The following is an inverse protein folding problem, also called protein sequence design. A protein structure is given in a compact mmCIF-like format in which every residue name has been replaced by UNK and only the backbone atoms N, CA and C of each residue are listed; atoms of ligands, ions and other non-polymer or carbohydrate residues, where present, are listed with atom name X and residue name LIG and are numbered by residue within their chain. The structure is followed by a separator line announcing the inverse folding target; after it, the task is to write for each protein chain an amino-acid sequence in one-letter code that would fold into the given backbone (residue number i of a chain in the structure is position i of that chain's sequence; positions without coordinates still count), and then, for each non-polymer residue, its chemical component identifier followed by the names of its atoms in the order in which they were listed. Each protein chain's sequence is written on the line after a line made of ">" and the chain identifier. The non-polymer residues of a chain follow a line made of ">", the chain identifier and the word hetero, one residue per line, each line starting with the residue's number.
data_IF_967038837049
#
_entry.id   IF_967038837049
#
_cell.length_a   1.000
_cell.length_b   1.000
_cell.length_c   1.000
_cell.angle_alpha   90.00
_cell.angle_beta   90.00
_cell.angle_gamma   90.00
#
_symmetry.space_group_name_H-M   'P 1'
#
loop_
_entity.id
_entity.type
_entity.pdbx_description
1 polymer ?
#
# COMPACT_ATOMS: atom_id res chain seq x y z
N UNK A 1 9.08 13.99 -30.95
CA UNK A 1 8.51 14.26 -30.11
C UNK A 1 8.64 13.24 -29.05
N UNK A 2 9.45 13.79 -27.90
CA UNK A 2 9.79 12.58 -27.00
C UNK A 2 8.20 12.57 -25.87
N UNK A 3 7.95 11.45 -25.12
CA UNK A 3 6.86 11.25 -24.15
C UNK A 3 6.77 12.67 -23.12
N UNK A 4 7.87 12.88 -22.88
CA UNK A 4 7.81 13.93 -21.75
C UNK A 4 7.85 15.27 -22.48
N UNK A 5 8.02 15.75 -23.31
CA UNK A 5 7.62 16.77 -24.31
C UNK A 5 6.18 16.90 -24.86
N UNK A 6 5.67 15.91 -25.09
CA UNK A 6 4.39 15.28 -25.26
C UNK A 6 3.26 16.02 -24.21
N UNK A 7 3.70 15.69 -22.91
CA UNK A 7 2.77 15.82 -21.42
C UNK A 7 3.36 17.58 -21.07
N UNK A 8 4.52 18.11 -21.07
CA UNK A 8 4.43 19.25 -21.16
C UNK A 8 3.82 19.97 -21.94
N UNK A 9 3.62 20.00 -23.37
CA UNK A 9 3.06 20.71 -24.31
C UNK A 9 1.30 20.51 -24.06
N UNK A 10 0.72 19.10 -23.47
CA UNK A 10 -0.84 19.28 -23.08
C UNK A 10 -0.67 20.03 -21.94
N UNK A 11 0.43 19.95 -20.81
CA UNK A 11 -0.12 20.88 -19.52
C UNK A 11 -0.03 22.48 -20.13
N UNK A 12 0.57 22.44 -20.81
CA UNK A 12 0.78 24.22 -21.12
C UNK A 12 -0.27 24.19 -22.29
N UNK A 13 -0.87 23.78 -23.23
CA UNK A 13 -2.31 24.10 -23.62
C UNK A 13 -3.53 24.28 -22.88
N UNK A 14 -3.31 23.18 -22.21
CA UNK A 14 -4.57 22.89 -21.11
C UNK A 14 -4.26 23.63 -20.21
N UNK A 15 -3.15 24.32 -20.14
CA UNK A 15 -3.32 25.35 -18.57
C UNK A 15 -3.73 24.80 -17.25
N UNK A 16 -3.95 24.06 -16.94
CA UNK A 16 -4.66 22.38 -16.12
C UNK A 16 -4.13 21.88 -15.50
N UNK A 17 -3.84 21.48 -14.24
CA UNK A 17 -3.73 19.93 -13.57
C UNK A 17 -4.45 18.99 -14.34
N UNK A 18 -3.63 17.92 -14.95
CA UNK A 18 -4.50 16.75 -15.54
C UNK A 18 -4.31 15.51 -14.94
N UNK A 19 -4.78 14.60 -15.05
CA UNK A 19 -4.36 13.09 -14.15
C UNK A 19 -3.77 12.21 -15.11
N UNK A 20 -2.98 11.44 -14.64
CA UNK A 20 -2.17 10.61 -15.53
C UNK A 20 -2.38 9.62 -16.84
N UNK A 21 -4.11 9.24 -16.14
CA UNK A 21 -5.31 8.84 -17.32
C UNK A 21 -5.67 9.49 -18.29
N UNK A 22 -5.76 11.11 -17.43
CA UNK A 22 -6.31 11.78 -18.89
C UNK A 22 -5.62 12.19 -19.81
N UNK A 23 -4.22 12.10 -19.11
CA UNK A 23 -2.94 12.68 -20.14
C UNK A 23 -2.59 11.29 -21.48
N UNK A 24 -2.68 10.35 -20.66
CA UNK A 24 -2.38 9.17 -21.33
C UNK A 24 -3.83 9.22 -22.73
N UNK A 25 -4.96 9.16 -22.16
CA UNK A 25 -6.19 9.30 -22.98
C UNK A 25 -5.95 10.34 -23.98
N UNK A 26 -5.67 11.59 -23.52
CA UNK A 26 -5.85 13.05 -24.68
C UNK A 26 -4.24 12.39 -25.48
N UNK A 27 -2.83 12.24 -25.00
CA UNK A 27 -2.14 11.89 -25.90
C UNK A 27 -2.30 10.79 -27.14
N UNK A 28 -3.08 9.59 -26.72
CA UNK A 28 -3.60 8.99 -27.27
C UNK A 28 -4.57 8.99 -28.50
N UNK A 29 -5.43 10.40 -28.40
CA UNK A 29 -6.57 10.70 -28.91
C UNK A 29 -5.61 11.36 -30.23
N UNK A 30 -4.65 12.65 -29.53
CA UNK A 30 -4.04 13.66 -30.41
C UNK A 30 -2.94 13.25 -31.32
N UNK A 31 -2.47 11.37 -30.90
CA UNK A 31 -1.40 11.18 -31.69
C UNK A 31 0.04 12.08 -31.72
N UNK A 32 0.44 12.99 -30.61
CA UNK A 32 1.22 13.56 -30.46
C UNK A 32 2.70 12.59 -29.59
N UNK A 33 2.65 12.10 -29.28
CA UNK A 33 3.23 10.75 -29.30
C UNK A 33 2.68 9.18 -29.32
N UNK A 34 3.67 8.60 -30.48
CA UNK A 34 3.56 6.80 -30.90
C UNK A 34 4.77 6.42 -30.16
N UNK A 35 4.03 4.99 -29.51
CA UNK A 35 5.26 4.50 -29.48
C UNK A 35 6.11 3.46 -31.03
N UNK A 36 7.29 2.86 -30.88
CA UNK A 36 7.56 2.33 -31.71
C UNK A 36 6.90 0.68 -32.01
N UNK A 37 6.07 0.46 -31.30
CA UNK A 37 5.11 -0.79 -31.61
C UNK A 37 3.76 -0.17 -31.79
N UNK A 38 3.18 0.61 -32.30
CA UNK A 38 2.24 0.95 -32.49
C UNK A 38 0.99 1.03 -31.09
N UNK A 39 1.53 0.55 -30.20
CA UNK A 39 0.37 0.45 -29.24
C UNK A 39 0.00 1.72 -28.39
N UNK A 40 -0.95 1.84 -27.45
CA UNK A 40 -1.59 3.13 -26.76
C UNK A 40 -0.94 3.26 -25.82
N UNK A 41 -0.32 4.58 -25.23
CA UNK A 41 -0.08 4.93 -23.63
C UNK A 41 -0.73 4.65 -22.92
N UNK A 42 -0.38 4.01 -21.74
CA UNK A 42 -0.92 3.60 -20.32
C UNK A 42 -0.57 5.24 -19.47
N UNK A 43 -1.21 4.79 -18.53
CA UNK A 43 -1.19 6.03 -17.83
C UNK A 43 0.21 5.58 -16.75
N UNK A 44 0.64 4.04 -16.39
CA UNK A 44 1.66 4.14 -15.77
C UNK A 44 2.96 4.41 -16.06
N UNK A 45 2.87 4.48 -18.03
CA UNK A 45 4.00 4.88 -18.34
C UNK A 45 4.41 6.16 -18.08
N UNK A 46 3.05 7.71 -18.15
CA UNK A 46 2.97 8.92 -17.94
C UNK A 46 3.76 8.70 -16.22
N UNK A 47 3.24 7.72 -15.35
CA UNK A 47 3.63 8.29 -13.99
C UNK A 47 5.14 8.20 -14.30
N UNK A 48 5.83 6.88 -14.56
CA UNK A 48 7.06 6.28 -15.19
C UNK A 48 8.05 7.54 -15.56
N UNK A 49 7.81 8.12 -16.74
CA UNK A 49 7.93 9.09 -17.28
C UNK A 49 8.57 10.49 -16.63
N UNK A 50 7.04 10.97 -15.67
CA UNK A 50 7.02 11.90 -15.19
C UNK A 50 8.36 11.84 -14.04
N UNK A 51 8.36 10.80 -13.39
CA UNK A 51 9.51 10.61 -12.31
C UNK A 51 11.03 11.17 -12.75
N UNK A 52 11.15 11.10 -13.89
CA UNK A 52 12.37 11.49 -14.49
C UNK A 52 12.75 12.82 -14.77
N UNK A 53 11.62 13.96 -14.85
CA UNK A 53 11.39 14.95 -15.11
C UNK A 53 10.92 16.16 -14.15
N UNK A 54 11.66 15.80 -12.65
CA UNK A 54 10.93 16.61 -11.56
C UNK A 54 11.13 18.06 -11.61
N UNK A 55 12.02 18.74 -12.20
CA UNK A 55 12.18 19.93 -12.75
C UNK A 55 11.10 20.63 -14.06
N UNK A 56 10.67 19.92 -14.18
CA UNK A 56 9.80 20.39 -14.97
C UNK A 56 7.75 20.05 -15.09
N UNK A 57 7.79 18.99 -14.20
CA UNK A 57 6.76 18.22 -13.81
C UNK A 57 6.45 18.30 -12.24
N UNK A 58 5.50 18.91 -11.40
CA UNK A 58 5.13 18.24 -10.23
C UNK A 58 3.76 17.39 -10.46
N UNK A 59 3.47 17.20 -9.19
CA UNK A 59 2.02 15.74 -9.16
C UNK A 59 1.73 15.98 -7.82
N UNK A 60 0.58 15.37 -7.52
CA UNK A 60 -0.30 15.65 -6.39
C UNK A 60 -0.89 14.28 -6.81
N UNK A 61 -1.00 13.05 -6.35
CA UNK A 61 -1.32 12.08 -6.27
C UNK A 61 -1.38 11.51 -7.92
N UNK A 62 -2.27 11.13 -8.51
CA UNK A 62 -2.31 11.28 -9.96
C UNK A 62 -2.57 12.40 -10.98
N UNK A 63 -2.43 12.99 -10.17
CA UNK A 63 -2.62 14.64 -10.94
C UNK A 63 -1.61 14.84 -11.46
N UNK A 64 -0.99 15.97 -12.13
CA UNK A 64 0.23 16.52 -13.00
C UNK A 64 0.15 17.85 -13.42
N UNK A 65 1.19 18.25 -12.66
CA UNK A 65 1.09 19.65 -13.36
C UNK A 65 2.74 19.91 -13.46
N UNK A 66 2.49 21.47 -14.04
CA UNK A 66 3.61 22.44 -14.58
C UNK A 66 4.76 22.74 -13.27
N UNK A 67 5.55 23.15 -13.03
CA UNK A 67 6.20 24.08 -12.05
C UNK A 67 6.50 24.92 -12.82
N UNK A 68 5.74 26.17 -11.81
CA UNK A 68 5.96 27.49 -12.15
C UNK A 68 4.63 27.96 -12.68
N UNK A 69 3.71 27.14 -12.80
CA UNK A 69 2.29 28.07 -13.09
C UNK A 69 1.46 28.33 -11.84
N UNK A 70 1.02 29.66 -12.09
CA UNK A 70 0.38 29.96 -11.07
C UNK A 70 -0.97 29.72 -10.69
N UNK A 71 -1.67 28.78 -9.77
CA UNK A 71 -2.45 28.27 -9.35
C UNK A 71 -3.62 29.68 -8.80
N UNK A 72 -4.38 29.73 -10.40
CA UNK A 72 -5.47 30.81 -9.32
C UNK A 72 -6.45 30.32 -8.47
N UNK A 73 -6.05 30.78 -7.80
CA UNK A 73 -7.29 30.74 -5.93
C UNK A 73 -7.99 31.79 -6.65
N UNK A 74 -9.49 31.45 -6.74
CA UNK A 74 -11.00 32.26 -7.31
C UNK A 74 -11.24 32.60 -6.25
N UNK A 75 -10.96 33.64 -5.46
CA UNK A 75 -12.06 34.61 -3.55
C UNK A 75 -13.28 34.81 -4.34
N UNK A 76 -14.31 34.22 -3.52
CA UNK A 76 -15.57 35.37 -3.48
C UNK A 76 -16.03 35.40 -1.95
N UNK A 77 -16.54 35.84 -1.38
CA UNK A 77 -16.71 37.22 -0.80
C UNK A 77 -17.52 37.24 0.93
N UNK A 78 -16.86 37.49 1.64
CA UNK A 78 -17.27 37.94 3.27
C UNK A 78 -18.62 37.84 3.83
N UNK A 79 -18.85 36.96 5.02
CA UNK A 79 -19.31 38.16 6.16
C UNK A 79 -19.03 37.05 7.38
N UNK A 80 -18.78 37.28 8.36
CA UNK A 80 -19.05 37.67 9.64
C UNK A 80 -17.97 36.46 10.67
N UNK A 81 -17.20 36.63 11.38
CA UNK A 81 -16.78 35.56 13.17
C UNK A 81 -18.09 36.25 13.86
N UNK A 82 -17.97 35.54 15.25
CA UNK A 82 -17.14 34.57 15.78
C UNK A 82 -17.62 33.16 16.49
N UNK A 83 -17.20 31.96 16.46
CA UNK A 83 -16.54 31.92 17.06
C UNK A 83 -15.33 30.72 17.87
N UNK A 84 -14.65 30.60 18.46
CA UNK A 84 -13.89 29.32 18.12
C UNK A 84 -13.55 28.59 18.67
N UNK A 85 -14.61 27.19 18.08
CA UNK A 85 -14.14 25.68 18.58
C UNK A 85 -12.49 25.66 18.19
N UNK A 86 -12.06 24.97 18.94
CA UNK A 86 -10.39 24.22 18.85
C UNK A 86 -10.90 22.73 17.88
N UNK A 87 -11.04 23.37 16.58
CA UNK A 87 -10.66 21.94 15.69
C UNK A 87 -8.95 22.46 15.29
N UNK A 88 -8.42 21.06 15.88
CA UNK A 88 -7.25 21.26 15.41
C UNK A 88 -6.70 21.18 13.71
N UNK A 89 -6.32 21.50 13.10
CA UNK A 89 -5.89 21.28 11.82
C UNK A 89 -5.15 20.28 11.42
N UNK A 90 -5.43 19.24 10.83
CA UNK A 90 -4.73 17.73 10.96
C UNK A 90 -3.97 18.91 10.12
N UNK A 91 -2.66 19.40 10.07
CA UNK A 91 -1.65 18.98 8.85
C UNK A 91 -1.42 18.39 7.42
N UNK A 92 -1.76 18.65 6.47
CA UNK A 92 -1.21 17.86 5.18
C UNK A 92 0.23 16.93 5.45
N UNK A 93 0.02 15.93 5.85
CA UNK A 93 1.24 15.12 5.60
C UNK A 93 1.94 14.85 3.99
N UNK A 94 2.69 14.71 3.73
CA UNK A 94 3.66 15.04 3.24
C UNK A 94 3.74 13.22 3.17
N UNK A 95 3.84 12.12 3.88
CA UNK A 95 3.95 11.18 3.66
C UNK A 95 2.90 9.96 3.86
N UNK A 96 1.75 9.83 3.27
CA UNK A 96 0.63 9.56 3.18
C UNK A 96 0.87 7.94 2.75
N UNK A 97 0.48 7.22 3.19
CA UNK A 97 0.59 5.81 2.73
C UNK A 97 -0.27 4.82 2.61
N UNK A 98 -0.92 4.36 1.69
CA UNK A 98 -2.03 3.07 1.86
C UNK A 98 -1.71 2.03 1.51
N UNK A 99 -2.21 0.93 1.97
CA UNK A 99 -2.38 -0.58 2.15
C UNK A 99 -2.81 -1.07 0.61
N UNK A 100 -2.60 -2.33 0.36
CA UNK A 100 -3.06 -3.30 -0.53
C UNK A 100 -4.42 -3.78 -0.11
N UNK A 101 -5.10 -4.25 -1.25
CA UNK A 101 -6.03 -5.36 -0.96
C UNK A 101 -5.64 -6.47 -0.48
N UNK A 102 -6.57 -7.39 0.51
CA UNK A 102 -6.08 -8.28 1.11
C UNK A 102 -6.28 -9.61 -0.07
N UNK A 103 -4.42 -10.38 0.25
CA UNK A 103 -4.90 -11.85 -0.62
C UNK A 103 -5.60 -12.65 0.63
N UNK A 104 -7.03 -13.20 0.01
CA UNK A 104 -7.65 -13.84 0.81
C UNK A 104 -8.66 -14.81 -0.16
N UNK A 105 -8.89 -15.98 0.09
CA UNK A 105 -10.47 -16.18 -0.56
C UNK A 105 -11.38 -16.66 0.45
N UNK A 106 -12.62 -17.58 -0.32
CA UNK A 106 -13.93 -18.18 0.82
C UNK A 106 -13.03 -19.35 1.60
N UNK A 107 -12.07 -19.93 1.16
CA UNK A 107 -11.35 -21.48 2.56
C UNK A 107 -10.68 -20.74 3.20
N UNK A 108 -10.27 -19.28 3.32
CA UNK A 108 -9.08 -18.66 4.13
C UNK A 108 -9.78 -18.85 5.43
N UNK A 109 -8.31 -19.81 6.10
CA UNK A 109 -8.92 -20.49 7.41
C UNK A 109 -8.10 -19.42 8.69
N UNK A 110 -6.58 -18.72 8.07
CA UNK A 110 -5.74 -17.96 9.07
C UNK A 110 -5.78 -16.53 8.23
N UNK A 111 -5.86 -15.64 8.99
CA UNK A 111 -5.08 -14.32 8.58
C UNK A 111 -4.20 -13.88 9.02
N UNK A 112 -2.90 -13.17 8.33
CA UNK A 112 -1.80 -12.90 9.07
C UNK A 112 -1.95 -11.21 8.44
N UNK A 113 -1.82 -10.76 9.92
CA UNK A 113 -1.79 -8.85 9.62
C UNK A 113 -0.53 -8.43 9.95
N UNK A 114 -0.30 -7.74 8.74
CA UNK A 114 1.17 -7.15 9.22
C UNK A 114 0.44 -5.49 9.52
N UNK A 115 1.38 -3.99 9.83
CA UNK A 115 1.32 -3.11 10.52
C UNK A 115 0.91 -2.41 9.11
N UNK A 116 1.66 -2.29 8.29
CA UNK A 116 2.04 -1.57 6.62
C UNK A 116 2.50 -1.85 5.81
N UNK A 117 2.51 -1.76 4.88
CA UNK A 117 3.58 -2.29 3.44
C UNK A 117 4.43 -0.74 3.48
N UNK A 118 5.44 -1.62 3.45
CA UNK A 118 7.16 -0.88 3.57
C UNK A 118 7.18 -0.31 2.37
N UNK A 119 8.15 0.79 1.82
CA UNK A 119 8.57 1.42 0.93
C UNK A 119 8.47 0.88 -0.64
N UNK A 120 9.63 -0.43 0.01
CA UNK A 120 9.87 -1.61 -1.36
C UNK A 120 8.55 -2.40 -1.73
N UNK A 121 7.82 -2.75 -0.76
CA UNK A 121 6.63 -3.51 -0.65
C UNK A 121 5.35 -2.40 -2.26
N UNK A 122 5.50 -1.31 -1.57
CA UNK A 122 4.65 -0.44 -2.12
C UNK A 122 4.81 0.01 -3.71
N UNK A 123 6.04 0.21 -3.78
CA UNK A 123 7.21 -0.25 -4.80
C UNK A 123 6.91 -0.74 -6.01
N UNK A 124 6.77 -2.15 -5.61
CA UNK A 124 6.43 -3.20 -6.25
C UNK A 124 5.12 -3.77 -6.29
N UNK A 125 3.85 -3.20 -5.58
CA UNK A 125 2.98 -3.55 -5.75
C UNK A 125 2.57 -5.08 -4.74
N UNK A 126 3.61 -5.39 -3.89
CA UNK A 126 3.97 -6.87 -3.58
C UNK A 126 3.47 -6.46 -2.09
N UNK A 127 3.14 -7.39 -1.31
CA UNK A 127 3.27 -8.29 0.32
C UNK A 127 4.61 -8.41 0.17
N UNK A 128 5.43 -7.59 1.41
CA UNK A 128 6.54 -8.31 1.94
C UNK A 128 7.97 -8.27 0.51
N UNK A 129 7.58 -7.46 -0.45
CA UNK A 129 8.50 -7.32 -1.19
C UNK A 129 10.09 -6.80 -1.10
N UNK A 130 10.56 -6.46 0.18
CA UNK A 130 12.00 -6.28 0.31
C UNK A 130 12.57 -7.38 0.22
N UNK A 131 13.51 -7.43 -0.02
CA UNK A 131 14.02 -8.79 -0.31
C UNK A 131 15.09 -9.66 0.73
N UNK A 132 15.09 -8.82 1.72
CA UNK A 132 15.43 -9.02 2.50
C UNK A 132 14.07 -9.16 3.81
N UNK A 133 13.14 -9.26 3.75
CA UNK A 133 11.78 -9.93 4.28
C UNK A 133 12.08 -11.12 4.04
N UNK A 134 11.83 -11.87 5.56
CA UNK A 134 11.77 -13.11 5.79
C UNK A 134 10.20 -14.11 5.37
N UNK A 135 9.34 -13.01 5.03
CA UNK A 135 8.13 -13.51 5.02
C UNK A 135 7.61 -14.76 4.42
N UNK A 136 8.13 -14.63 2.98
CA UNK A 136 8.17 -15.74 1.85
C UNK A 136 8.94 -17.01 2.33
N UNK A 137 10.50 -16.92 2.81
CA UNK A 137 10.98 -17.53 3.29
C UNK A 137 10.48 -18.37 4.73
N UNK A 138 9.73 -17.58 5.39
CA UNK A 138 9.17 -18.55 6.59
C UNK A 138 7.72 -19.22 6.12
N UNK A 139 7.42 -18.64 5.31
CA UNK A 139 5.83 -19.61 4.77
C UNK A 139 6.27 -20.71 4.11
N UNK A 140 7.23 -20.49 3.66
CA UNK A 140 7.41 -21.79 2.23
C UNK A 140 8.39 -23.02 3.31
N UNK A 141 8.77 -22.20 4.43
CA UNK A 141 9.93 -23.47 4.58
C UNK A 141 8.77 -24.03 6.11
N UNK A 142 7.76 -23.21 6.76
CA UNK A 142 6.76 -23.95 7.48
C UNK A 142 5.78 -24.70 6.61
N UNK A 143 5.44 -24.46 5.46
CA UNK A 143 4.74 -25.20 4.92
C UNK A 143 4.99 -26.34 4.29
N UNK A 144 6.32 -26.48 4.12
CA UNK A 144 7.24 -27.86 3.74
C UNK A 144 7.34 -27.68 2.08
N UNK A 145 7.38 -26.70 1.46
CA UNK A 145 7.41 -26.21 0.24
C UNK A 145 8.63 -25.35 -0.35
N UNK A 146 9.30 -25.28 -1.82
CA UNK A 146 10.28 -24.11 -2.32
C UNK A 146 9.82 -22.62 -2.42
N UNK A 147 10.60 -22.16 -2.06
CA UNK A 147 10.98 -20.51 -2.24
C UNK A 147 9.99 -20.19 -3.20
N UNK A 148 8.81 -19.52 -3.74
CA UNK A 148 8.20 -19.11 -4.96
C UNK A 148 8.89 -17.82 -5.36
N UNK A 149 9.21 -18.05 -6.86
CA UNK A 149 9.72 -17.10 -7.76
C UNK A 149 9.44 -15.80 -8.25
N UNK A 150 8.25 -16.11 -8.50
CA UNK A 150 7.19 -15.07 -8.73
C UNK A 150 5.92 -14.55 -7.82
N UNK A 151 5.07 -13.70 -7.91
CA UNK A 151 4.04 -12.92 -6.85
C UNK A 151 3.07 -13.49 -7.12
N UNK A 152 2.70 -14.47 -8.07
CA UNK A 152 1.70 -15.22 -8.66
C UNK A 152 1.58 -16.58 -7.89
N UNK A 153 3.18 -16.93 -7.89
CA UNK A 153 3.54 -18.30 -7.18
C UNK A 153 3.44 -18.42 -5.54
N UNK A 154 3.71 -17.11 -4.98
CA UNK A 154 3.62 -16.55 -3.90
C UNK A 154 2.53 -15.85 -3.29
N UNK A 155 1.21 -15.91 -3.96
CA UNK A 155 -0.24 -15.98 -3.56
C UNK A 155 -0.79 -17.21 -3.63
N UNK A 156 -0.26 -18.28 -4.54
CA UNK A 156 -0.75 -19.80 -4.46
C UNK A 156 -0.24 -20.40 -3.34
N UNK A 157 0.74 -19.96 -3.27
CA UNK A 157 1.02 -20.51 -1.82
C UNK A 157 0.48 -20.82 -0.88
N UNK A 158 -0.09 -19.13 -0.36
CA UNK A 158 -0.71 -18.69 0.35
C UNK A 158 -2.14 -19.42 0.50
N UNK A 159 -2.55 -19.08 -0.79
CA UNK A 159 -4.08 -19.75 -0.85
C UNK A 159 -4.00 -21.25 -0.52
N UNK A 160 -3.17 -21.90 -1.42
CA UNK A 160 -3.13 -23.61 -0.94
C UNK A 160 -3.23 -24.10 0.94
N UNK A 161 -2.24 -22.95 1.54
CA UNK A 161 -2.32 -23.43 2.99
C UNK A 161 -3.16 -22.79 3.67
N UNK A 162 -4.45 -21.92 2.79
CA UNK A 162 -5.34 -21.13 3.19
C UNK A 162 -5.32 -20.05 4.10
N UNK A 163 -3.99 -19.56 3.57
CA UNK A 163 -3.38 -18.20 4.67
C UNK A 163 -3.99 -17.21 3.89
N UNK A 164 -4.55 -16.33 4.54
CA UNK A 164 -4.84 -14.73 3.63
C UNK A 164 -3.86 -14.36 4.62
N UNK A 165 -3.66 -12.69 3.78
CA UNK A 165 -2.64 -11.47 4.55
C UNK A 165 -3.23 -10.41 4.21
N UNK A 166 -3.06 -9.47 4.88
CA UNK A 166 -3.48 -7.89 4.97
C UNK A 166 -2.60 -7.31 6.09
N UNK A 167 -3.01 -6.11 5.76
CA UNK A 167 -2.65 -4.70 6.71
C UNK A 167 -3.87 -4.70 7.66
N UNK A 168 -3.16 -4.08 9.38
CA UNK A 168 -4.34 -3.37 9.72
C UNK A 168 -4.59 -2.01 9.49
N UNK A 169 -3.09 -1.11 9.70
CA UNK A 169 -3.17 0.27 8.50
C UNK A 169 -3.92 0.33 7.31
N UNK A 170 -5.12 0.87 6.59
CA UNK A 170 -5.44 1.28 5.68
C UNK A 170 -4.37 2.07 4.92
N UNK A 171 -4.31 2.91 5.87
CA UNK A 171 -3.80 4.38 5.42
C UNK A 171 -3.00 4.80 6.48
N UNK A 172 -1.80 5.26 6.58
CA UNK A 172 -1.32 6.26 7.44
C UNK A 172 0.34 7.07 6.65
N UNK A 173 0.01 7.87 7.83
CA UNK A 173 1.27 8.79 7.75
C UNK A 173 2.65 8.00 8.22
N UNK A 174 3.72 8.28 7.24
CA UNK A 174 4.85 6.70 7.83
C UNK A 174 6.13 7.60 7.00
N UNK A 175 6.81 7.81 7.39
CA UNK A 175 8.08 8.39 7.16
C UNK A 175 8.82 7.35 6.77
N UNK A 176 9.15 6.90 5.31
CA UNK A 176 10.28 5.46 5.38
C UNK A 176 9.61 4.19 5.81
N UNK A 177 10.34 3.19 6.02
CA UNK A 177 9.42 2.04 6.09
C UNK A 177 9.63 0.80 7.59
N UNK A 178 10.11 2.01 8.37
CA UNK A 178 9.98 1.84 10.10
C UNK A 178 8.76 2.12 10.56
N UNK A 179 7.92 0.79 11.42
CA UNK A 179 6.70 0.94 12.09
C UNK A 179 6.45 2.13 13.00
N UNK A 180 7.83 2.36 13.87
CA UNK A 180 7.33 3.49 14.73
C UNK A 180 7.31 5.05 14.03
N UNK A 181 7.47 5.14 12.97
CA UNK A 181 6.95 6.31 11.92
C UNK A 181 5.83 6.48 11.50
N UNK A 182 5.11 5.66 12.18
CA UNK A 182 3.18 5.36 11.68
C UNK A 182 2.76 6.31 12.34
N UNK A 183 1.89 7.45 11.69
CA UNK A 183 1.27 8.75 12.71
C UNK A 183 -0.17 8.52 11.52
N UNK A 184 -1.30 9.22 12.19
CA UNK A 184 -2.66 9.03 11.76
C UNK A 184 -3.13 7.94 10.87
N UNK A 185 -2.86 6.95 11.52
CA UNK A 185 -3.41 5.99 10.75
C UNK A 185 -4.86 5.33 11.20
N UNK A 186 -5.21 5.29 9.54
CA UNK A 186 -6.48 4.62 9.36
C UNK A 186 -6.64 3.32 9.31
N UNK A 187 -7.52 2.33 10.10
CA UNK A 187 -7.60 0.64 10.09
C UNK A 187 -8.55 0.71 8.96
N UNK A 188 -7.96 -0.43 8.34
CA UNK A 188 -8.91 -1.70 7.67
C UNK A 188 -9.90 -2.02 8.03
N UNK A 189 -11.09 -2.25 7.43
CA UNK A 189 -12.65 -3.11 7.65
C UNK A 189 -12.29 -4.51 7.80
N UNK A 190 -11.79 -4.56 9.01
CA UNK A 190 -11.46 -6.39 9.72
C UNK A 190 -12.35 -7.03 10.11
N UNK A 191 -13.32 -6.14 11.03
CA UNK A 191 -14.99 -6.66 11.12
C UNK A 191 -15.77 -6.85 9.72
N UNK A 192 -15.46 -6.42 9.25
CA UNK A 192 -16.21 -7.00 7.74
C UNK A 192 -15.69 -7.94 7.02
N UNK A 193 -14.28 -7.76 6.99
CA UNK A 193 -13.15 -9.22 6.78
C UNK A 193 -13.43 -10.09 7.40
N UNK A 194 -13.66 -10.66 8.74
CA UNK A 194 -14.00 -11.58 9.41
C UNK A 194 -15.64 -12.13 9.02
N UNK A 195 -16.51 -11.16 9.21
CA UNK A 195 -17.70 -11.45 9.40
C UNK A 195 -18.26 -12.24 7.70
N UNK A 196 -17.29 -11.75 6.87
CA UNK A 196 -17.07 -12.71 5.42
C UNK A 196 -16.44 -13.81 5.16
N UNK A 197 -15.53 -14.34 5.97
CA UNK A 197 -14.90 -15.42 6.15
C UNK A 197 -15.22 -16.01 7.01
N UNK A 198 -16.19 -17.05 6.92
CA UNK A 198 -16.33 -17.95 8.16
C UNK A 198 -15.55 -19.53 8.49
N UNK A 199 -14.64 -19.41 7.13
CA UNK A 199 -13.71 -20.37 7.65
C UNK A 199 -12.58 -19.82 8.75
N UNK A 200 -12.49 -18.55 9.00
CA UNK A 200 -11.32 -17.79 9.83
C UNK A 200 -11.51 -18.98 11.23
N UNK A 201 -10.52 -19.04 11.67
CA UNK A 201 -10.11 -19.52 13.23
C UNK A 201 -9.01 -19.11 13.82
N UNK A 202 -7.88 -18.41 12.92
CA UNK A 202 -6.92 -17.63 13.58
C UNK A 202 -6.43 -16.26 13.02
N UNK A 203 -5.96 -15.70 14.01
CA UNK A 203 -5.30 -14.40 13.39
C UNK A 203 -4.03 -14.38 13.98
N UNK A 204 -3.09 -13.82 12.95
CA UNK A 204 -1.63 -14.20 13.00
C UNK A 204 -1.43 -13.02 13.10
N UNK A 205 -0.67 -12.03 14.08
CA UNK A 205 -0.03 -10.63 14.34
C UNK A 205 1.39 -10.47 13.93
N UNK A 206 1.50 -10.16 12.87
CA UNK A 206 3.23 -9.82 12.52
C UNK A 206 4.04 -8.70 13.03
N UNK A 207 4.57 -9.12 14.04
CA UNK A 207 4.97 -8.38 15.31
C UNK A 207 4.67 -7.07 15.74
N UNK A 208 5.12 -6.78 16.86
CA UNK A 208 3.99 -6.42 17.99
C UNK A 208 3.25 -5.11 17.98
N UNK A 209 3.62 -4.19 16.97
CA UNK A 209 2.69 -3.09 16.43
C UNK A 209 1.41 -3.25 15.76
N UNK A 210 1.36 -4.56 14.94
CA UNK A 210 0.23 -4.94 14.08
C UNK A 210 -0.59 -5.48 15.51
N UNK A 211 -0.36 -6.46 16.47
CA UNK A 211 -1.29 -6.58 17.69
C UNK A 211 -1.49 -5.56 18.63
N UNK A 212 -0.55 -4.51 18.32
CA UNK A 212 -1.13 -2.89 19.32
C UNK A 212 -2.35 -2.36 18.61
N UNK A 213 -1.51 -2.13 17.06
CA UNK A 213 -2.82 -1.33 16.28
C UNK A 213 -4.12 -2.23 16.29
N UNK A 214 -4.47 -3.93 15.98
CA UNK A 214 -5.52 -3.98 16.31
C UNK A 214 -6.48 -4.30 17.58
N UNK A 215 -5.70 -4.44 18.45
CA UNK A 215 -5.68 -3.80 20.17
C UNK A 215 -6.98 -2.79 20.50
N UNK A 216 -6.06 -1.61 19.79
CA UNK A 216 -6.17 -0.02 19.53
C UNK A 216 -7.93 0.10 18.82
N UNK A 217 -8.43 -0.36 17.59
CA UNK A 217 -9.09 -0.65 16.65
C UNK A 217 -10.42 -1.53 16.79
N UNK A 218 -9.96 -2.14 17.50
CA UNK A 218 -10.64 -3.78 17.18
C UNK A 218 -11.12 -4.93 18.57
N UNK A 219 -12.37 -5.16 18.80
CA UNK A 219 -12.11 -6.11 19.85
C UNK A 219 -11.67 -7.99 19.21
N UNK A 220 -11.21 -8.25 20.20
CA UNK A 220 -11.16 -9.75 20.14
C UNK A 220 -12.22 -10.55 20.01
N UNK A 221 -12.76 -11.22 18.81
CA UNK A 221 -13.71 -11.82 18.69
C UNK A 221 -13.72 -13.38 19.37
N UNK A 222 -14.85 -14.13 19.87
CA UNK A 222 -15.05 -15.09 20.73
C UNK A 222 -14.78 -16.47 19.33
N UNK A 223 -14.03 -17.20 19.44
CA UNK A 223 -14.05 -18.51 18.56
C UNK A 223 -13.28 -18.13 17.86
N UNK A 224 -12.34 -17.32 17.63
CA UNK A 224 -10.56 -17.08 17.05
C UNK A 224 -9.57 -17.40 17.86
N UNK A 225 -8.56 -17.51 17.52
CA UNK A 225 -7.38 -18.00 17.93
C UNK A 225 -6.53 -16.69 17.60
N UNK A 226 -5.86 -15.88 18.50
CA UNK A 226 -5.00 -15.21 18.48
C UNK A 226 -3.44 -15.23 18.49
N UNK A 227 -2.22 -14.85 17.82
CA UNK A 227 -1.42 -15.94 17.44
C UNK A 227 -0.33 -14.52 17.69
N UNK A 228 0.26 -14.36 18.46
CA UNK A 228 2.05 -13.05 18.24
C UNK A 228 2.65 -14.02 17.29
N UNK A 229 2.86 -13.43 16.54
CA UNK A 229 4.40 -13.38 15.80
C UNK A 229 5.24 -12.71 15.40
N UNK A 230 6.90 -13.12 15.93
CA UNK A 230 7.61 -12.72 15.38
C UNK A 230 7.74 -11.62 14.30
N UNK A 231 8.20 -10.17 13.83
CA UNK A 231 8.45 -10.00 12.79
C UNK A 231 9.29 -10.37 11.91
N UNK A 232 8.88 -10.42 10.18
CA UNK A 232 9.33 -10.35 9.47
C UNK A 232 10.62 -9.91 8.34
N UNK A 233 10.79 -8.37 9.32
CA UNK A 233 10.88 -7.41 8.62
C UNK A 233 12.38 -7.80 8.99
N UNK A 234 13.69 -7.19 8.41
CA UNK A 234 15.04 -7.08 8.94
C UNK A 234 15.31 -6.03 9.81
N UNK A 235 14.74 -5.59 10.31
CA UNK A 235 15.16 -5.39 11.10
C UNK A 235 14.68 -5.74 11.91
N UNK A 236 14.27 -6.76 12.56
CA UNK A 236 13.79 -7.75 13.24
C UNK A 236 15.35 -8.92 13.27
N UNK A 237 16.62 -8.55 14.21
CA UNK A 237 17.99 -9.22 14.29
C UNK A 237 17.72 -10.12 15.36
N UNK A 238 16.58 -9.72 16.34
CA UNK A 238 16.96 -10.26 17.28
C UNK A 238 16.51 -12.27 17.46
N UNK A 239 16.43 -12.78 16.49
CA UNK A 239 15.80 -13.82 16.03
C UNK A 239 16.13 -14.85 15.02
N UNK A 240 17.08 -15.77 15.30
CA UNK A 240 17.08 -16.38 14.19
C UNK A 240 16.25 -17.72 13.58
N UNK A 241 16.78 -17.45 12.15
CA UNK A 241 15.82 -18.37 11.01
C UNK A 241 14.81 -19.73 11.91
N UNK A 242 15.21 -19.84 12.58
CA UNK A 242 14.66 -21.50 12.67
C UNK A 242 13.51 -21.47 13.84
N UNK A 243 14.02 -20.26 15.11
CA UNK A 243 13.40 -19.98 16.05
C UNK A 243 12.49 -19.25 15.36
N UNK A 244 12.59 -18.20 14.62
CA UNK A 244 10.96 -17.81 14.24
C UNK A 244 10.10 -18.77 13.54
N UNK A 245 10.85 -19.66 12.60
CA UNK A 245 10.20 -20.59 11.96
C UNK A 245 9.07 -21.46 12.87
N UNK A 246 9.90 -22.09 13.91
CA UNK A 246 8.96 -22.78 15.23
C UNK A 246 8.36 -22.05 15.59
N UNK A 247 7.87 -20.25 15.84
CA UNK A 247 6.72 -19.60 16.20
C UNK A 247 5.79 -19.44 15.53
N UNK A 248 6.55 -19.46 14.11
CA UNK A 248 5.50 -19.38 12.99
C UNK A 248 4.66 -20.48 12.82
N UNK A 249 4.80 -21.63 13.08
CA UNK A 249 4.37 -23.00 12.97
C UNK A 249 2.49 -22.92 14.11
N UNK A 250 3.12 -22.26 14.82
CA UNK A 250 1.82 -22.42 15.87
C UNK A 250 0.35 -21.99 15.04
N UNK A 251 0.25 -21.06 14.04
CA UNK A 251 -0.73 -20.60 13.04
C UNK A 251 -1.68 -21.69 13.06
N UNK A 252 -0.67 -23.23 12.49
CA UNK A 252 -1.54 -24.05 12.24
C UNK A 252 -2.02 -24.83 13.59
N UNK A 253 -1.61 -24.64 14.34
CA UNK A 253 -1.80 -25.43 15.67
C UNK A 253 -3.23 -25.02 16.00
N UNK A 254 -3.78 -26.51 16.02
CA UNK A 254 -5.22 -26.09 16.74
C UNK A 254 -5.46 -25.67 18.13
#
# INVERSE_FOLDING_TARGET
>A
MTLHQAIEKLLRQTGRPMTTQQIADELNKNKWYQKKDGSTIQAFQIYGRIRNYADIFDRDGSTVFLIGQPTTKTKAPTAKKPTAIKHLVKVNSTYSKASFDPISNSDTAILILGTMPGDKSLELGEYYGHPRNRFWKIISTITNNELPLTYSDKKELLLKFKIGIWDIAHKANRKGSLDSAIEDEEPNDLDDFIARHKNLKVIGFNGTKSETLFDKYFDRKSGLKYVYLPSTSPANTGIDFDNICKLWRQIFTK
#
